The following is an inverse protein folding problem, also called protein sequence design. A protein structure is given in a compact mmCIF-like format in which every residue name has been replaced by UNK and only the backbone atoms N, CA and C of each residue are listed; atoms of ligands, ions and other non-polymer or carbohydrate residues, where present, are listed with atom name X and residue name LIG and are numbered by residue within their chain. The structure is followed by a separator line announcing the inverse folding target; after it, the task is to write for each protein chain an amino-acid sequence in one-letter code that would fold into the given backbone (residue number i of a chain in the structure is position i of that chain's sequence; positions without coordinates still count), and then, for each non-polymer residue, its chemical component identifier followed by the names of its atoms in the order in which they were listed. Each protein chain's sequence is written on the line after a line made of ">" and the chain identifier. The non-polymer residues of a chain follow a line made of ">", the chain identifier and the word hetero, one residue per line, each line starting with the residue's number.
data_IF_622692304788
#
_entry.id   IF_622692304788
#
_cell.length_a   1.000
_cell.length_b   1.000
_cell.length_c   1.000
_cell.angle_alpha   90.00
_cell.angle_beta   90.00
_cell.angle_gamma   90.00
#
_symmetry.space_group_name_H-M   'P 1'
#
loop_
_entity.id
_entity.type
_entity.pdbx_description
1 polymer ?
#
# COMPACT_ATOMS: atom_id res chain seq x y z
N UNK A 1 -10.42 -8.19 -41.41
CA UNK A 1 -10.45 -9.83 -41.41
C UNK A 1 -9.73 -10.83 -40.40
N UNK A 2 -9.62 -11.86 -40.19
CA UNK A 2 -9.22 -12.91 -38.97
C UNK A 2 -9.71 -13.35 -38.08
N UNK A 3 -11.00 -12.54 -37.72
CA UNK A 3 -11.95 -12.21 -36.56
C UNK A 3 -12.62 -13.78 -36.31
N UNK A 4 -12.63 -14.84 -37.31
CA UNK A 4 -13.13 -15.81 -37.38
C UNK A 4 -12.47 -16.94 -36.62
N UNK A 5 -11.06 -16.58 -37.51
CA UNK A 5 -9.97 -17.98 -37.27
C UNK A 5 -9.63 -17.64 -35.65
N UNK A 6 -9.40 -16.33 -35.32
CA UNK A 6 -8.75 -16.35 -33.96
C UNK A 6 -9.93 -16.73 -33.12
N UNK A 7 -11.01 -16.72 -33.09
CA UNK A 7 -12.41 -17.25 -32.34
C UNK A 7 -12.59 -18.91 -32.40
N UNK A 8 -11.93 -19.41 -33.57
CA UNK A 8 -11.93 -20.85 -33.77
C UNK A 8 -10.54 -21.08 -32.95
N UNK A 9 -9.35 -20.14 -33.00
CA UNK A 9 -8.14 -20.34 -32.30
C UNK A 9 -8.15 -20.40 -31.10
N UNK A 10 -9.09 -19.96 -30.52
CA UNK A 10 -9.20 -19.17 -28.88
C UNK A 10 -9.97 -20.82 -28.41
N UNK A 11 -11.07 -21.26 -29.46
CA UNK A 11 -12.13 -22.40 -29.19
C UNK A 11 -10.90 -23.80 -28.82
N UNK A 12 -9.96 -23.84 -29.87
CA UNK A 12 -9.40 -24.93 -30.21
C UNK A 12 -7.96 -25.06 -29.00
N UNK A 13 -7.66 -23.63 -28.71
CA UNK A 13 -6.10 -24.40 -28.14
C UNK A 13 -6.49 -23.47 -26.31
N UNK A 14 -7.29 -22.57 -25.88
CA UNK A 14 -8.01 -22.43 -24.54
C UNK A 14 -8.95 -23.30 -23.86
N UNK A 15 -8.11 -23.88 -22.44
CA UNK A 15 -8.94 -25.06 -22.24
C UNK A 15 -9.79 -24.17 -21.58
N UNK A 16 -10.87 -25.01 -21.39
CA UNK A 16 -11.96 -24.68 -20.72
C UNK A 16 -11.89 -24.65 -18.95
N UNK A 17 -12.85 -24.37 -17.77
CA UNK A 17 -12.52 -24.34 -16.36
C UNK A 17 -12.33 -25.74 -15.86
N UNK A 18 -13.04 -26.96 -16.16
CA UNK A 18 -13.22 -27.88 -15.87
C UNK A 18 -11.53 -28.99 -16.35
N UNK A 19 -11.06 -28.47 -17.10
CA UNK A 19 -10.02 -28.81 -17.52
C UNK A 19 -8.37 -28.45 -16.81
N UNK A 20 -8.39 -27.74 -15.92
CA UNK A 20 -7.75 -26.87 -15.38
C UNK A 20 -7.72 -27.30 -13.52
N UNK A 21 -6.75 -27.79 -12.89
CA UNK A 21 -6.80 -28.03 -11.47
C UNK A 21 -6.34 -26.59 -11.03
N UNK A 22 -7.66 -26.97 -9.79
CA UNK A 22 -7.85 -25.90 -9.03
C UNK A 22 -7.52 -26.62 -7.44
N UNK A 23 -6.56 -26.20 -6.84
CA UNK A 23 -6.00 -26.41 -5.45
C UNK A 23 -6.19 -25.42 -4.18
N UNK A 24 -6.48 -25.30 -3.35
CA UNK A 24 -6.10 -24.88 -2.34
C UNK A 24 -5.80 -25.44 -0.85
N UNK A 25 -5.58 -24.76 0.34
CA UNK A 25 -5.48 -25.59 1.76
C UNK A 25 -6.42 -25.02 2.09
N UNK A 26 -7.16 -26.33 2.49
CA UNK A 26 -8.10 -26.52 3.97
C UNK A 26 -7.47 -25.80 5.29
N UNK A 27 -7.86 -24.53 5.77
CA UNK A 27 -7.09 -23.96 6.74
C UNK A 27 -7.29 -24.51 8.47
N UNK A 28 -8.02 -25.81 8.33
CA UNK A 28 -8.47 -26.57 9.40
C UNK A 28 -7.67 -27.97 9.36
N UNK A 29 -7.76 -28.56 8.23
CA UNK A 29 -7.34 -29.76 8.42
C UNK A 29 -5.62 -29.57 7.92
N UNK A 30 -5.09 -28.45 7.16
CA UNK A 30 -4.14 -28.17 6.22
C UNK A 30 -3.78 -29.45 5.57
N UNK A 31 -4.75 -30.10 4.70
CA UNK A 31 -4.97 -30.92 3.52
C UNK A 31 -4.92 -29.92 2.20
N UNK A 32 -4.99 -30.43 1.04
CA UNK A 32 -4.66 -30.15 -0.17
C UNK A 32 -6.72 -29.93 -0.46
N UNK A 33 -7.14 -28.97 -0.72
CA UNK A 33 -8.81 -28.83 -1.04
C UNK A 33 -8.53 -29.09 -2.76
N UNK A 34 -8.71 -30.12 -3.36
CA UNK A 34 -9.24 -29.94 -4.92
C UNK A 34 -10.36 -29.49 -5.04
N UNK A 35 -10.64 -28.08 -5.41
CA UNK A 35 -12.07 -27.22 -5.73
C UNK A 35 -12.56 -27.78 -7.18
N UNK A 36 -11.88 -28.52 -7.90
CA UNK A 36 -12.51 -28.87 -9.22
C UNK A 36 -13.80 -28.13 -10.55
N UNK A 37 -13.69 -26.91 -9.80
CA UNK A 37 -15.15 -26.78 -10.85
C UNK A 37 -16.53 -26.93 -10.41
N UNK A 38 -16.13 -28.10 -9.17
CA UNK A 38 -17.43 -28.75 -8.95
C UNK A 38 -18.51 -27.84 -8.45
N UNK A 39 -19.40 -28.14 -8.42
CA UNK A 39 -20.86 -27.20 -8.06
C UNK A 39 -21.38 -27.93 -6.87
N UNK A 40 -21.54 -29.22 -6.54
CA UNK A 40 -21.42 -29.51 -5.11
C UNK A 40 -20.79 -29.57 -3.80
N UNK A 41 -19.53 -29.32 -4.19
CA UNK A 41 -18.54 -28.98 -3.44
C UNK A 41 -18.77 -27.86 -2.53
N UNK A 42 -18.80 -27.61 -1.24
CA UNK A 42 -18.28 -26.20 -0.30
C UNK A 42 -18.20 -25.02 -1.18
N UNK A 43 -19.16 -23.99 -0.99
CA UNK A 43 -18.39 -22.77 -1.77
C UNK A 43 -17.45 -21.99 -1.48
N UNK A 44 -16.33 -21.82 -2.34
CA UNK A 44 -14.92 -21.39 -2.74
C UNK A 44 -14.53 -20.17 -3.60
N UNK A 45 -14.27 -19.34 -3.41
CA UNK A 45 -13.96 -18.31 -4.53
C UNK A 45 -12.32 -17.21 -4.21
N UNK A 46 -12.15 -16.76 -5.10
CA UNK A 46 -10.34 -16.05 -5.05
C UNK A 46 -10.75 -14.93 -5.68
N UNK A 47 -10.36 -13.64 -4.83
CA UNK A 47 -10.72 -12.61 -5.58
C UNK A 47 -9.16 -12.18 -6.40
N UNK A 48 -9.08 -11.97 -7.84
CA UNK A 48 -8.29 -11.96 -8.45
C UNK A 48 -7.67 -10.05 -8.60
N UNK A 49 -8.65 -9.54 -8.77
CA UNK A 49 -8.72 -7.60 -9.05
C UNK A 49 -9.87 -7.10 -8.19
N UNK A 50 -9.33 -5.74 -8.39
CA UNK A 50 -10.18 -4.98 -7.91
C UNK A 50 -10.27 -3.78 -8.44
N UNK A 51 -11.21 -2.82 -8.72
CA UNK A 51 -11.94 -1.89 -10.05
C UNK A 51 -12.88 -0.95 -9.36
N UNK A 52 -12.35 0.17 -9.27
CA UNK A 52 -13.31 1.47 -8.47
C UNK A 52 -14.23 2.03 -9.34
N UNK A 53 -15.13 1.81 -9.61
CA UNK A 53 -16.30 2.47 -10.53
C UNK A 53 -16.88 3.79 -9.65
N UNK A 54 -16.64 5.02 -10.11
CA UNK A 54 -16.68 6.19 -9.78
C UNK A 54 -18.62 6.23 -9.38
N UNK A 55 -19.38 5.75 -9.38
CA UNK A 55 -20.56 5.87 -9.39
C UNK A 55 -20.72 4.64 -8.29
N UNK A 56 -20.53 3.52 -8.80
CA UNK A 56 -21.10 1.95 -8.05
C UNK A 56 -20.38 2.22 -6.39
N UNK A 57 -18.40 2.50 -6.89
CA UNK A 57 -17.83 2.05 -5.99
C UNK A 57 -16.69 1.05 -6.22
N UNK A 58 -16.38 0.27 -4.91
CA UNK A 58 -15.26 -0.53 -5.19
C UNK A 58 -15.88 -2.34 -5.28
N UNK A 59 -15.83 -2.58 -6.53
CA UNK A 59 -16.17 -3.91 -7.00
C UNK A 59 -14.43 -4.65 -6.89
N UNK A 60 -14.77 -6.08 -6.20
CA UNK A 60 -14.18 -7.08 -6.33
C UNK A 60 -14.59 -8.41 -6.86
N UNK A 61 -13.60 -8.09 -8.55
CA UNK A 61 -13.63 -9.34 -9.15
C UNK A 61 -13.28 -11.04 -8.56
N UNK A 62 -14.23 -11.68 -8.73
CA UNK A 62 -13.90 -13.39 -8.55
C UNK A 62 -13.82 -13.88 -9.46
N UNK A 63 -12.85 -15.00 -9.20
CA UNK A 63 -13.28 -16.49 -10.02
C UNK A 63 -13.93 -17.56 -9.03
N UNK A 64 -15.09 -18.04 -9.09
CA UNK A 64 -15.66 -19.11 -8.31
C UNK A 64 -15.01 -20.33 -8.78
N UNK A 65 -13.90 -20.90 -7.69
CA UNK A 65 -13.49 -22.33 -7.68
C UNK A 65 -14.22 -23.61 -7.79
N UNK A 66 -15.58 -23.44 -6.61
CA UNK A 66 -16.44 -24.49 -6.58
C UNK A 66 -17.43 -24.08 -5.60
N UNK A 67 -18.40 -24.79 -5.67
CA UNK A 67 -19.97 -24.44 -5.25
C UNK A 67 -20.75 -23.24 -6.14
N UNK A 68 -21.86 -23.26 -5.54
CA UNK A 68 -22.53 -22.08 -6.73
C UNK A 68 -22.99 -20.73 -5.24
N UNK A 69 -22.41 -19.58 -5.53
CA UNK A 69 -22.46 -18.40 -5.20
C UNK A 69 -23.83 -17.37 -5.62
N UNK A 70 -24.62 -17.67 -4.33
CA UNK A 70 -25.75 -16.30 -4.43
C UNK A 70 -25.38 -15.34 -3.66
N UNK A 71 -26.66 -14.73 -4.13
CA UNK A 71 -27.06 -13.30 -2.96
C UNK A 71 -27.57 -13.63 -2.07
N UNK A 72 -27.02 -12.68 -0.90
CA UNK A 72 -26.87 -12.74 0.48
C UNK A 72 -26.43 -13.85 1.11
N UNK A 73 -25.37 -14.70 0.58
CA UNK A 73 -24.41 -15.73 0.89
C UNK A 73 -23.82 -14.59 2.18
N UNK A 74 -23.40 -15.62 3.09
CA UNK A 74 -22.21 -15.23 4.11
C UNK A 74 -20.79 -15.69 3.32
N UNK A 75 -20.19 -15.29 2.99
CA UNK A 75 -18.19 -16.14 3.35
C UNK A 75 -16.87 -15.60 4.17
N UNK A 76 -16.60 -16.60 3.85
CA UNK A 76 -15.48 -15.98 5.24
C UNK A 76 -14.30 -16.11 4.71
N UNK A 77 -13.73 -14.91 4.74
CA UNK A 77 -12.34 -14.73 4.49
C UNK A 77 -11.58 -14.78 5.46
N UNK A 78 -10.42 -15.83 4.85
CA UNK A 78 -9.78 -16.09 6.48
C UNK A 78 -8.44 -15.44 6.40
N UNK A 79 -8.02 -14.63 5.08
CA UNK A 79 -6.49 -13.86 5.46
C UNK A 79 -6.99 -12.84 6.34
N UNK A 80 -8.29 -11.95 6.69
CA UNK A 80 -8.91 -11.04 7.60
C UNK A 80 -9.62 -11.46 8.71
N UNK A 81 -9.80 -13.03 8.76
CA UNK A 81 -10.59 -13.83 9.66
C UNK A 81 -11.57 -12.56 10.50
N UNK A 82 -12.90 -12.31 8.88
CA UNK A 82 -13.88 -11.94 8.97
C UNK A 82 -14.72 -12.72 8.20
N UNK A 83 -16.34 -12.21 8.50
CA UNK A 83 -17.31 -12.44 7.99
C UNK A 83 -17.82 -11.57 6.61
N UNK A 84 -18.04 -11.54 5.21
CA UNK A 84 -18.31 -11.15 4.40
C UNK A 84 -19.53 -11.38 3.58
N UNK A 85 -20.56 -10.52 3.59
CA UNK A 85 -22.24 -10.47 3.45
C UNK A 85 -21.89 -9.90 1.80
N UNK A 86 -22.28 -11.36 0.83
CA UNK A 86 -22.18 -11.08 -0.53
C UNK A 86 -23.89 -10.40 -0.58
N UNK A 87 -23.71 -9.13 -1.17
CA UNK A 87 -24.74 -8.09 -1.72
C UNK A 87 -25.44 -8.23 -2.89
N UNK A 88 -25.05 -7.78 -3.67
CA UNK A 88 -25.07 -7.85 -5.50
C UNK A 88 -23.95 -8.67 -5.74
N UNK A 89 -24.12 -10.01 -6.78
CA UNK A 89 -23.61 -10.47 -7.64
C UNK A 89 -23.47 -9.94 -9.11
N UNK A 90 -22.61 -9.88 -10.26
CA UNK A 90 -22.86 -9.14 -10.74
C UNK A 90 -21.94 -9.79 -12.09
N UNK A 91 -22.08 -9.64 -13.37
CA UNK A 91 -21.27 -10.16 -14.44
C UNK A 91 -20.86 -8.81 -15.40
N UNK A 92 -19.63 -8.27 -15.90
CA UNK A 92 -18.85 -7.73 -16.33
C UNK A 92 -18.79 -7.91 -17.59
N UNK A 93 -19.36 -7.26 -18.63
CA UNK A 93 -19.55 -7.20 -20.19
C UNK A 93 -19.15 -5.94 -20.89
N UNK A 94 -17.36 -5.79 -20.64
CA UNK A 94 -16.60 -4.71 -21.12
C UNK A 94 -16.97 -3.05 -20.01
N UNK A 95 -18.21 -2.39 -20.38
CA UNK A 95 -19.04 -1.09 -20.30
C UNK A 95 -20.10 -1.78 -19.53
N UNK A 96 -20.97 -2.97 -19.92
CA UNK A 96 -22.11 -3.33 -18.96
C UNK A 96 -21.57 -3.98 -17.85
N UNK A 97 -22.73 -3.94 -17.05
CA UNK A 97 -22.44 -4.60 -15.73
C UNK A 97 -23.84 -5.28 -15.59
N UNK A 98 -24.25 -6.69 -15.60
CA UNK A 98 -24.97 -7.46 -15.42
C UNK A 98 -25.49 -7.51 -14.28
N UNK A 99 -26.95 -7.56 -13.06
CA UNK A 99 -27.10 -8.22 -12.44
C UNK A 99 -27.48 -9.79 -12.06
N UNK A 100 -26.88 -10.68 -11.40
CA UNK A 100 -27.29 -11.91 -11.58
C UNK A 100 -27.15 -12.33 -10.41
N UNK A 101 -28.22 -13.70 -10.46
CA UNK A 101 -29.00 -14.09 -8.78
C UNK A 101 -27.91 -15.05 -8.52
N UNK A 102 -26.86 -15.76 -9.11
CA UNK A 102 -26.01 -16.97 -8.71
C UNK A 102 -24.92 -16.74 -9.64
N UNK A 103 -23.60 -17.57 -9.58
CA UNK A 103 -22.44 -17.95 -9.94
C UNK A 103 -21.75 -19.33 -9.95
N UNK A 104 -21.86 -19.78 -10.72
CA UNK A 104 -21.01 -21.01 -10.48
C UNK A 104 -19.44 -21.09 -10.52
N UNK A 105 -19.38 -22.21 -10.16
CA UNK A 105 -18.15 -22.86 -10.42
C UNK A 105 -17.34 -22.78 -11.79
N UNK A 106 -16.34 -21.94 -11.65
CA UNK A 106 -15.69 -21.86 -13.56
C UNK A 106 -16.18 -20.35 -13.95
N UNK A 107 -17.15 -19.41 -12.85
CA UNK A 107 -18.00 -18.32 -13.32
C UNK A 107 -16.65 -17.34 -13.15
N UNK A 108 -16.61 -16.28 -14.07
CA UNK A 108 -16.07 -15.00 -13.21
C UNK A 108 -17.01 -13.51 -13.07
N UNK A 109 -16.87 -13.33 -12.03
CA UNK A 109 -17.95 -12.56 -11.33
C UNK A 109 -17.35 -11.48 -10.51
N UNK A 110 -18.43 -10.50 -10.24
CA UNK A 110 -17.84 -9.12 -9.61
C UNK A 110 -18.84 -9.18 -8.10
N UNK A 111 -18.05 -8.77 -7.18
CA UNK A 111 -18.78 -8.65 -5.83
C UNK A 111 -18.84 -6.84 -5.21
N UNK A 112 -20.04 -6.40 -5.44
CA UNK A 112 -19.81 -5.27 -4.88
C UNK A 112 -19.46 -4.68 -3.21
N UNK A 113 -18.95 -4.05 -3.41
CA UNK A 113 -19.33 -2.59 -1.69
C UNK A 113 -18.86 -3.82 -0.27
N UNK A 114 -17.74 -5.16 -0.65
CA UNK A 114 -16.84 -6.27 0.38
C UNK A 114 -16.32 -4.98 1.22
N UNK A 115 -16.55 -5.48 2.45
CA UNK A 115 -16.07 -4.22 3.94
C UNK A 115 -14.88 -4.20 3.62
N UNK A 116 -13.77 -5.30 3.52
CA UNK A 116 -12.62 -5.92 4.57
C UNK A 116 -11.66 -6.34 3.48
N UNK A 117 -12.23 -7.19 2.53
CA UNK A 117 -11.43 -8.29 1.26
C UNK A 117 -10.81 -7.76 0.54
N UNK A 118 -10.13 -7.92 -0.02
CA UNK A 118 -8.94 -6.92 -1.05
C UNK A 118 -8.96 -8.53 -2.43
N UNK A 119 -8.02 -7.62 -3.33
CA UNK A 119 -7.10 -8.73 -3.69
C UNK A 119 -6.34 -9.79 -3.42
N UNK A 120 -6.15 -10.79 -4.27
CA UNK A 120 -5.30 -11.70 -3.66
C UNK A 120 -6.02 -12.44 -2.22
N UNK A 121 -7.34 -12.20 -1.95
CA UNK A 121 -7.59 -12.49 -0.62
C UNK A 121 -8.93 -14.07 -1.14
N UNK A 122 -8.55 -15.46 -0.20
CA UNK A 122 -9.78 -15.99 -0.72
C UNK A 122 -11.20 -15.83 0.12
N UNK A 123 -12.00 -16.04 -0.36
CA UNK A 123 -13.43 -16.36 0.56
C UNK A 123 -14.07 -17.91 0.11
N UNK A 124 -14.72 -18.73 1.24
CA UNK A 124 -15.02 -19.69 1.37
C UNK A 124 -15.88 -19.92 2.40
N UNK A 125 -16.43 -21.06 2.50
CA UNK A 125 -17.66 -21.20 4.25
C UNK A 125 -17.13 -21.03 5.36
N UNK A 126 -17.30 -20.87 6.33
CA UNK A 126 -16.51 -21.02 7.95
C UNK A 126 -16.26 -22.24 7.87
N UNK A 127 -17.06 -23.38 7.77
CA UNK A 127 -17.02 -24.72 8.06
C UNK A 127 -16.02 -25.14 6.95
N UNK A 128 -15.56 -24.66 6.03
CA UNK A 128 -14.93 -25.50 5.51
C UNK A 128 -14.13 -24.17 4.38
N UNK A 129 -12.98 -23.59 5.64
CA UNK A 129 -12.22 -22.48 5.32
C UNK A 129 -11.22 -22.95 4.17
N UNK A 130 -11.05 -22.78 3.19
CA UNK A 130 -10.04 -22.95 2.06
C UNK A 130 -9.18 -21.61 1.66
N UNK A 131 -7.87 -21.71 1.55
CA UNK A 131 -7.26 -20.65 1.31
C UNK A 131 -6.22 -21.04 -0.11
N UNK A 132 -6.75 -20.56 -1.24
CA UNK A 132 -6.15 -20.41 -2.39
C UNK A 132 -4.48 -19.46 -2.36
N UNK A 133 -3.46 -20.03 -3.31
CA UNK A 133 -2.09 -19.29 -3.04
C UNK A 133 -2.18 -18.17 -3.86
N UNK A 134 -2.09 -16.90 -2.87
CA UNK A 134 -1.77 -15.35 -3.21
C UNK A 134 -1.03 -15.41 -4.25
N UNK A 135 -1.18 -14.54 -5.66
CA UNK A 135 -0.54 -13.89 -6.36
C UNK A 135 0.87 -13.21 -5.71
N UNK A 136 2.28 -13.13 -6.00
CA UNK A 136 3.36 -12.68 -5.60
C UNK A 136 3.22 -11.09 -6.09
N UNK A 137 2.83 -10.27 -5.49
CA UNK A 137 2.67 -8.95 -6.19
C UNK A 137 4.39 -8.52 -6.17
N UNK A 138 4.68 -8.06 -7.04
CA UNK A 138 6.18 -7.52 -7.40
C UNK A 138 6.13 -5.69 -6.55
N UNK A 139 7.26 -6.02 -6.04
CA UNK A 139 7.42 -4.39 -5.30
C UNK A 139 7.55 -3.28 -6.20
N UNK A 140 7.26 -1.87 -5.95
CA UNK A 140 7.70 -1.09 -7.10
C UNK A 140 9.17 -0.98 -6.66
N UNK A 141 10.17 -0.20 -7.55
CA UNK A 141 10.93 0.16 -8.14
C UNK A 141 11.55 1.43 -8.03
N UNK A 142 10.35 2.36 -8.56
CA UNK A 142 11.08 3.92 -8.69
C UNK A 142 9.73 4.94 -7.75
N UNK A 143 10.51 5.80 -7.11
CA UNK A 143 9.53 6.50 -6.30
C UNK A 143 10.25 8.12 -7.00
N UNK A 144 8.78 8.69 -7.45
CA UNK A 144 8.94 10.10 -7.16
C UNK A 144 8.02 11.22 -6.02
N UNK A 145 8.72 12.33 -5.84
CA UNK A 145 7.97 13.14 -5.10
C UNK A 145 7.01 13.95 -5.98
N UNK A 146 5.67 13.75 -5.37
CA UNK A 146 4.08 14.64 -5.89
C UNK A 146 4.04 15.62 -4.70
N UNK A 147 3.47 16.75 -5.68
CA UNK A 147 2.71 17.88 -5.33
C UNK A 147 1.35 17.57 -5.68
N UNK A 148 0.38 18.66 -5.11
CA UNK A 148 -0.90 19.24 -5.95
C UNK A 148 -0.44 20.22 -6.74
N UNK A 149 -0.58 20.59 -7.91
CA UNK A 149 -0.66 21.30 -8.84
C UNK A 149 -1.36 22.88 -8.73
N UNK A 150 -2.80 22.43 -7.87
CA UNK A 150 -3.70 23.16 -7.75
C UNK A 150 -3.85 23.03 -5.99
N UNK A 151 -3.51 24.52 -5.56
CA UNK A 151 -3.95 24.83 -4.04
C UNK A 151 -5.51 24.26 -3.69
N UNK A 152 -5.52 23.31 -3.10
CA UNK A 152 -6.87 22.90 -2.01
C UNK A 152 -7.40 21.70 -2.85
N UNK A 153 -6.59 20.76 -3.57
CA UNK A 153 -6.82 19.75 -4.51
C UNK A 153 -6.04 18.23 -3.78
N UNK A 154 -5.58 18.96 -2.46
CA UNK A 154 -4.64 18.06 -1.87
C UNK A 154 -5.27 16.81 -1.01
N UNK A 155 -6.84 16.69 -0.25
CA UNK A 155 -7.64 16.00 0.25
C UNK A 155 -8.32 14.97 -1.05
N UNK A 156 -8.66 15.71 -2.64
CA UNK A 156 -9.02 15.08 -3.35
C UNK A 156 -7.83 14.01 -3.96
N UNK A 157 -6.83 14.67 -4.04
CA UNK A 157 -5.73 13.71 -4.82
C UNK A 157 -5.38 12.42 -3.77
N UNK A 158 -5.41 12.57 -2.26
CA UNK A 158 -5.56 11.67 -1.34
C UNK A 158 -6.53 10.42 -1.88
N UNK A 159 -7.65 10.54 -1.93
CA UNK A 159 -8.61 10.18 -1.99
C UNK A 159 -8.69 9.26 -3.04
N UNK A 160 -8.13 10.04 -4.28
CA UNK A 160 -8.08 9.27 -5.57
C UNK A 160 -6.88 8.23 -5.45
N UNK A 161 -6.05 8.64 -5.12
CA UNK A 161 -4.54 7.48 -4.97
C UNK A 161 -4.97 6.40 -4.15
N UNK A 162 -5.99 6.58 -2.93
CA UNK A 162 -6.30 5.75 -1.86
C UNK A 162 -7.06 5.00 -3.06
N UNK A 163 -8.03 5.23 -3.98
CA UNK A 163 -8.61 4.12 -4.74
C UNK A 163 -8.13 4.00 -5.73
N UNK A 164 -7.14 4.44 -6.30
CA UNK A 164 -6.09 3.98 -7.57
C UNK A 164 -5.22 2.73 -6.67
N UNK A 165 -4.68 2.91 -5.62
CA UNK A 165 -3.83 1.91 -4.78
C UNK A 165 -4.52 0.89 -4.70
N UNK A 166 -5.64 0.55 -4.39
CA UNK A 166 -6.80 -0.37 -4.31
C UNK A 166 -7.19 -1.49 -5.54
N UNK A 167 -6.62 -0.21 -6.82
CA UNK A 167 -6.99 -1.03 -8.29
C UNK A 167 -5.58 -1.90 -8.34
N UNK A 168 -4.19 -1.26 -8.50
CA UNK A 168 -3.50 -1.69 -8.57
C UNK A 168 -2.12 -1.80 -7.38
N UNK A 169 -2.05 -3.00 -6.87
CA UNK A 169 -0.91 -3.42 -5.62
C UNK A 169 0.08 -3.09 -6.01
N UNK A 170 0.93 -2.61 -7.02
CA UNK A 170 2.44 -2.08 -7.73
C UNK A 170 2.86 -0.96 -7.10
N UNK A 171 1.50 -0.04 -6.90
CA UNK A 171 1.94 1.37 -6.11
C UNK A 171 1.79 1.22 -4.38
N UNK A 172 2.71 2.54 -4.22
CA UNK A 172 2.31 2.83 -2.95
C UNK A 172 2.51 4.18 -2.69
N UNK A 173 1.73 4.66 -1.52
CA UNK A 173 2.31 6.27 -1.02
C UNK A 173 2.88 6.08 0.23
N UNK A 174 3.57 6.61 0.55
CA UNK A 174 4.62 7.16 1.70
C UNK A 174 4.90 8.72 2.04
N UNK A 175 4.28 9.07 3.26
CA UNK A 175 4.95 9.98 3.38
C UNK A 175 6.00 10.17 4.48
N UNK A 176 7.25 10.64 3.51
CA UNK A 176 8.91 10.76 4.12
C UNK A 176 8.80 12.48 5.32
N UNK A 177 8.24 11.71 6.67
CA UNK A 177 8.29 12.52 7.51
C UNK A 177 9.32 13.63 7.63
N UNK A 178 10.86 12.78 7.38
CA UNK A 178 12.36 13.43 7.57
C UNK A 178 12.46 14.32 6.21
N UNK A 179 11.59 14.35 5.26
CA UNK A 179 12.45 15.17 4.14
C UNK A 179 11.07 16.42 3.74
N UNK A 180 9.93 16.22 4.85
CA UNK A 180 8.75 17.11 4.56
C UNK A 180 8.38 16.86 3.34
N UNK A 181 7.96 15.38 2.60
CA UNK A 181 7.52 14.99 1.15
C UNK A 181 6.47 13.97 0.83
N UNK A 182 6.06 14.06 0.27
CA UNK A 182 5.34 12.40 -0.13
C UNK A 182 5.25 12.04 -1.23
N UNK A 183 5.61 10.51 -1.46
CA UNK A 183 6.23 9.58 -2.33
C UNK A 183 5.64 8.27 -2.93
N UNK A 184 5.46 8.56 -4.51
CA UNK A 184 4.37 7.70 -5.50
C UNK A 184 5.33 6.87 -5.47
N UNK A 185 5.30 5.55 -4.97
CA UNK A 185 6.36 4.49 -5.70
C UNK A 185 5.15 3.56 -7.07
N UNK A 186 6.40 3.42 -7.75
CA UNK A 186 5.99 2.63 -9.25
C UNK A 186 6.73 1.78 -9.46
N UNK A 187 5.96 0.92 -10.97
CA UNK A 187 7.22 -0.04 -11.47
C UNK A 187 7.93 0.89 -12.34
N UNK A 188 7.67 1.90 -12.48
CA UNK A 188 8.90 2.84 -13.62
C UNK A 188 8.38 4.36 -13.84
N UNK A 189 9.65 4.96 -14.24
CA UNK A 189 8.38 6.26 -14.71
C UNK A 189 7.73 6.58 -15.37
N UNK A 190 7.15 5.74 -16.74
CA UNK A 190 6.08 5.91 -17.53
C UNK A 190 4.88 5.74 -16.87
N UNK A 191 5.14 3.99 -15.79
CA UNK A 191 3.97 3.93 -14.48
C UNK A 191 3.40 5.13 -13.86
N UNK A 192 4.39 5.79 -13.34
CA UNK A 192 3.57 7.07 -12.40
C UNK A 192 3.48 8.22 -13.01
N UNK A 193 3.71 8.33 -14.27
CA UNK A 193 2.65 9.23 -15.70
C UNK A 193 1.63 8.99 -16.03
N UNK A 194 1.43 7.60 -16.33
CA UNK A 194 0.21 7.05 -16.72
C UNK A 194 -0.98 7.12 -15.62
N UNK A 195 -0.13 6.75 -14.05
CA UNK A 195 -0.97 7.27 -12.83
C UNK A 195 -1.67 8.77 -12.89
N UNK A 196 -0.54 9.56 -12.90
CA UNK A 196 -0.66 11.04 -12.64
C UNK A 196 -1.74 11.30 -14.47
N UNK A 197 -1.47 10.62 -15.36
CA UNK A 197 -3.04 11.06 -16.18
C UNK A 197 -4.34 10.54 -15.81
N UNK A 198 -3.99 9.07 -15.36
CA UNK A 198 -5.63 8.96 -14.68
C UNK A 198 -6.08 9.77 -14.07
N UNK A 199 -5.16 10.42 -12.93
CA UNK A 199 -5.71 11.23 -12.14
C UNK A 199 -6.52 12.80 -12.51
N UNK A 200 -5.57 12.83 -13.26
CA UNK A 200 -6.11 14.50 -14.18
C UNK A 200 -7.83 13.76 -15.06
N UNK A 201 -7.66 12.75 -15.86
CA UNK A 201 -8.26 12.10 -16.70
C UNK A 201 -9.69 11.62 -16.16
N UNK A 202 -9.75 10.87 -14.85
CA UNK A 202 -10.76 9.81 -13.97
C UNK A 202 -11.02 10.91 -12.79
N UNK A 203 -10.15 11.90 -12.47
CA UNK A 203 -10.43 12.09 -10.75
C UNK A 203 -10.61 14.03 -11.11
N UNK A 204 -10.09 14.15 -12.04
CA UNK A 204 -10.00 15.88 -12.33
C UNK A 204 -9.37 16.54 -11.02
N UNK A 205 -7.92 16.09 -11.05
CA UNK A 205 -7.18 16.60 -10.20
C UNK A 205 -5.40 16.68 -10.94
N UNK A 206 -4.56 17.59 -10.85
CA UNK A 206 -3.50 17.57 -11.34
C UNK A 206 -2.15 17.16 -10.25
N UNK A 207 -1.34 16.36 -10.26
CA UNK A 207 0.06 16.57 -9.42
C UNK A 207 1.31 16.98 -10.50
N UNK A 208 2.20 17.74 -10.11
CA UNK A 208 3.57 17.54 -10.63
C UNK A 208 4.40 16.00 -9.92
N UNK A 209 5.16 15.57 -10.77
CA UNK A 209 6.13 14.90 -10.48
C UNK A 209 7.55 15.43 -10.44
N UNK A 210 8.19 15.13 -9.19
CA UNK A 210 9.66 15.44 -9.16
C UNK A 210 10.46 14.72 -8.68
N UNK A 211 11.43 14.65 -8.71
CA UNK A 211 12.76 13.33 -8.05
C UNK A 211 12.86 13.80 -6.74
N UNK A 212 12.81 12.53 -5.58
CA UNK A 212 12.58 12.97 -4.34
C UNK A 212 13.51 13.06 -3.68
N UNK A 213 13.36 14.18 -2.76
CA UNK A 213 14.48 14.87 -1.97
C UNK A 213 15.48 13.73 -1.17
N UNK A 214 16.85 13.30 -1.10
CA UNK A 214 17.13 12.16 -0.12
C UNK A 214 18.06 12.81 1.28
N UNK A 215 17.53 12.26 1.91
CA UNK A 215 18.01 12.16 3.28
C UNK A 215 19.78 12.54 3.58
N UNK A 216 20.11 12.85 3.10
CA UNK A 216 21.84 12.83 3.44
C UNK A 216 22.28 13.02 4.80
N UNK A 217 23.07 12.65 5.48
CA UNK A 217 23.37 11.76 6.80
C UNK A 217 25.11 11.87 6.80
N UNK A 218 25.22 12.92 7.88
CA UNK A 218 26.64 13.25 8.03
C UNK A 218 26.92 12.46 9.15
N UNK A 219 28.26 12.15 9.04
CA UNK A 219 29.10 11.56 9.95
C UNK A 219 30.22 11.92 10.53
N UNK A 220 30.87 12.13 11.40
CA UNK A 220 32.11 12.46 12.09
C UNK A 220 33.36 11.41 11.99
N UNK A 221 34.56 11.44 11.18
CA UNK A 221 35.60 10.76 11.23
C UNK A 221 36.70 10.73 12.01
N UNK A 222 36.92 12.36 12.40
CA UNK A 222 37.74 12.21 13.60
C UNK A 222 37.47 13.03 14.92
N UNK A 223 37.50 12.48 15.68
CA UNK A 223 37.89 13.58 17.30
C UNK A 223 37.96 14.66 17.31
N UNK A 224 37.04 15.74 17.92
CA UNK A 224 36.99 17.08 18.13
C UNK A 224 36.57 17.78 18.71
N UNK A 225 37.31 18.08 19.47
CA UNK A 225 37.07 18.63 20.94
C UNK A 225 36.87 21.08 20.26
N UNK A 226 35.67 21.15 20.70
CA UNK A 226 34.89 22.56 20.51
C UNK A 226 34.45 22.78 22.12
N UNK A 227 35.15 24.53 22.01
CA UNK A 227 34.74 25.07 22.69
C UNK A 227 34.00 26.56 22.31
N UNK A 228 32.39 26.59 22.88
CA UNK A 228 32.40 28.28 22.49
C UNK A 228 31.55 28.74 23.51
N UNK A 229 31.61 30.35 23.28
CA UNK A 229 31.21 30.98 24.43
C UNK A 229 30.41 31.97 23.76
N UNK A 230 29.00 32.21 24.08
CA UNK A 230 28.15 33.04 23.95
C UNK A 230 28.36 34.30 25.14
N UNK A 231 28.18 35.71 24.39
CA UNK A 231 27.66 36.68 25.41
C UNK A 231 27.09 37.76 24.35
N UNK A 232 25.94 38.08 24.70
CA UNK A 232 25.12 39.12 23.98
C UNK A 232 24.77 39.93 25.42
N UNK A 233 24.90 41.13 25.44
CA UNK A 233 24.64 42.34 26.46
C UNK A 233 24.21 43.49 25.60
N UNK A 234 22.69 43.68 25.33
CA UNK A 234 22.01 44.65 25.45
C UNK A 234 20.88 45.31 25.87
N UNK A 235 20.97 46.23 26.84
CA UNK A 235 20.39 46.47 28.11
C UNK A 235 20.34 45.81 29.00
N UNK A 236 20.40 45.89 30.66
CA UNK A 236 19.72 45.18 31.31
C UNK A 236 20.23 44.08 31.80
N UNK A 237 19.77 42.56 31.35
CA UNK A 237 20.31 41.91 31.44
C UNK A 237 21.02 41.21 30.67
N UNK A 238 22.23 40.47 30.44
CA UNK A 238 23.06 39.52 29.45
C UNK A 238 22.75 38.62 29.11
N UNK A 239 22.70 37.83 28.32
CA UNK A 239 23.19 36.48 27.74
C UNK A 239 24.14 36.08 27.94
N UNK A 240 24.34 34.56 28.75
CA UNK A 240 25.99 33.98 28.58
C UNK A 240 25.25 32.73 28.91
N UNK A 241 26.43 32.02 27.80
CA UNK A 241 26.72 30.26 27.94
C UNK A 241 27.87 29.69 27.35
N UNK A 242 28.46 29.13 28.09
CA UNK A 242 29.98 28.48 27.77
C UNK A 242 29.58 27.26 27.63
N UNK A 243 30.09 26.67 26.59
CA UNK A 243 30.04 24.86 26.38
C UNK A 243 31.34 24.68 25.76
N UNK A 244 31.55 23.41 26.45
CA UNK A 244 32.76 22.33 25.52
C UNK A 244 32.13 21.04 25.72
N UNK A 245 32.59 20.86 24.70
CA UNK A 245 31.93 19.29 23.73
C UNK A 245 33.06 18.79 22.86
N UNK A 246 33.43 17.57 23.27
CA UNK A 246 34.01 16.66 22.48
C UNK A 246 33.27 15.53 21.57
N UNK A 247 33.74 15.70 20.17
CA UNK A 247 32.76 14.86 19.41
C UNK A 247 33.55 14.07 18.80
N UNK A 248 33.29 12.79 18.74
CA UNK A 248 33.81 11.55 18.61
C UNK A 248 32.68 10.44 17.59
N UNK A 249 33.42 9.63 16.69
CA UNK A 249 32.54 8.27 16.50
C UNK A 249 32.52 7.66 17.67
N UNK A 250 31.23 7.26 17.33
CA UNK A 250 30.63 6.34 18.50
C UNK A 250 30.66 4.75 18.00
N UNK A 251 31.07 4.43 16.56
CA UNK A 251 30.91 3.36 16.49
C UNK A 251 29.57 2.48 16.16
N UNK A 252 28.77 3.02 16.60
CA UNK A 252 27.67 2.34 16.98
C UNK A 252 26.52 2.65 15.73
N UNK A 253 26.62 2.09 14.53
CA UNK A 253 25.54 2.02 13.25
C UNK A 253 23.97 2.30 13.87
N UNK A 254 23.83 1.84 14.72
CA UNK A 254 22.42 1.51 14.95
C UNK A 254 21.61 2.50 15.48
N UNK A 255 22.22 3.63 16.36
CA UNK A 255 21.85 4.93 17.07
C UNK A 255 22.59 6.30 15.99
N UNK A 256 21.71 7.25 15.91
CA UNK A 256 22.02 8.53 15.37
C UNK A 256 23.22 8.99 16.18
N UNK A 257 22.62 9.39 17.28
CA UNK A 257 24.30 9.86 17.87
C UNK A 257 23.85 8.94 19.42
N UNK A 258 24.82 9.09 20.57
CA UNK A 258 25.30 8.56 21.84
C UNK A 258 25.68 10.28 22.75
N UNK A 259 24.96 10.59 23.74
CA UNK A 259 25.41 11.62 24.64
C UNK A 259 26.03 11.24 26.06
N UNK A 260 27.15 11.77 26.30
CA UNK A 260 27.78 11.10 27.46
C UNK A 260 28.04 13.02 28.01
N UNK A 261 27.45 13.05 29.47
CA UNK A 261 27.22 13.94 30.67
C UNK A 261 28.46 13.59 31.38
N UNK A 262 29.46 14.87 30.97
CA UNK A 262 30.76 15.04 31.86
C UNK A 262 30.71 16.09 32.96
N UNK A 263 29.68 16.68 32.87
CA UNK A 263 29.49 18.18 33.81
C UNK A 263 29.56 17.68 35.37
N UNK A 264 30.24 18.40 36.20
CA UNK A 264 30.83 18.02 37.58
C UNK A 264 30.23 19.26 38.06
N UNK A 265 29.28 19.23 39.08
CA UNK A 265 28.82 20.40 40.16
C UNK A 265 27.74 21.11 39.77
N UNK A 266 27.04 20.01 38.90
CA UNK A 266 25.59 20.89 38.49
C UNK A 266 24.67 21.92 38.20
N UNK A 267 26.32 22.26 37.10
CA UNK A 267 26.53 23.64 36.49
C UNK A 267 25.18 24.19 35.85
N UNK A 268 25.05 22.49 35.23
CA UNK A 268 23.65 22.51 34.52
C UNK A 268 22.70 22.17 34.75
N UNK A 269 21.61 21.88 34.65
CA UNK A 269 19.99 21.55 35.10
C UNK A 269 19.96 20.20 33.75
N UNK A 270 20.03 19.14 34.37
CA UNK A 270 19.53 17.91 33.56
C UNK A 270 18.76 17.84 32.41
N UNK A 271 17.61 18.52 32.68
CA UNK A 271 16.82 19.14 31.47
C UNK A 271 17.38 19.38 30.61
N UNK A 272 18.10 20.80 30.63
CA UNK A 272 18.75 21.60 29.76
C UNK A 272 19.41 20.52 28.83
N UNK A 273 20.33 19.88 29.49
CA UNK A 273 21.11 19.26 28.85
C UNK A 273 20.59 18.01 27.79
N UNK A 274 18.99 17.31 27.55
CA UNK A 274 18.38 16.83 26.96
C UNK A 274 18.00 17.28 25.72
N UNK A 275 17.51 18.80 26.01
CA UNK A 275 17.47 19.92 24.79
C UNK A 275 18.95 20.04 23.97
N UNK A 276 20.10 20.33 24.67
CA UNK A 276 21.08 20.77 23.89
C UNK A 276 21.23 18.95 23.19
N UNK A 277 21.03 18.25 23.19
CA UNK A 277 21.58 17.26 22.35
C UNK A 277 20.64 16.71 21.65
N UNK A 278 19.16 17.65 21.50
CA UNK A 278 18.08 17.50 20.37
C UNK A 278 18.90 18.13 19.23
N UNK A 279 18.72 16.71 17.78
CA UNK A 279 19.34 17.24 16.78
C UNK A 279 18.74 18.39 16.12
N UNK A 280 19.67 19.48 16.09
CA UNK A 280 18.84 20.76 15.61
C UNK A 280 18.66 20.49 14.25
N UNK A 281 17.46 20.03 13.81
CA UNK A 281 17.49 20.29 12.60
C UNK A 281 18.08 21.60 11.74
N UNK A 282 19.35 21.37 11.18
CA UNK A 282 19.96 22.53 9.61
C UNK A 282 18.46 22.85 8.77
N UNK A 283 17.51 23.40 8.98
CA UNK A 283 16.76 23.77 7.89
C UNK A 283 17.62 24.46 6.55
N UNK A 284 17.47 23.49 5.82
CA UNK A 284 18.32 23.50 4.21
C UNK A 284 17.51 24.65 4.30
N UNK A 285 18.33 25.68 3.58
CA UNK A 285 17.86 27.04 2.88
C UNK A 285 17.63 26.66 1.41
#
# INVERSE_FOLDING_TARGET
>A
RGMYTLMADIVKYFPSPDKRECAGINTKTNEVYQADYNFAKPKSAYIFKTIVDPYIGKYSLIKVNSGVLKTDDVLYNYHRDCDEKIGRLYVLKGNKVEEVSELHAGDIGALAKLAKSLTTDSLSTRNNPVAYLRANISKPYVSMRYKAKNKGDEDKISQSLQKMLMEDLTLRNVNDAENHQTLLYGMGDQHLEIVASMLKDKYKVEIELTRPKIAFRETLRKKSDVEYKYKKQSGGHGQYGHVKMTFEPSGNLNESYEFEQCVVGGAVPKLSLIHISEPTRLLSI
#
